data_IF_899203715894
#
_entry.id   IF_899203715894
#
_cell.length_a   1.000
_cell.length_b   1.000
_cell.length_c   1.000
_cell.angle_alpha   90.00
_cell.angle_beta   90.00
_cell.angle_gamma   90.00
#
_symmetry.space_group_name_H-M   'P 1'
#
loop_
_entity.id
_entity.type
_entity.pdbx_description
1 polymer ?
#
# COMPACT_ATOMS: atom_id res chain seq x y z
N UNK A 1 -4.37 -14.44 4.91
CA UNK A 1 -4.01 -13.79 6.40
C UNK A 1 -5.85 -12.84 6.36
N UNK A 2 -6.92 -12.65 7.68
CA UNK A 2 -7.70 -11.73 7.50
C UNK A 2 -6.98 -9.94 7.81
N UNK A 3 -8.39 -9.07 7.38
CA UNK A 3 -8.22 -7.50 7.28
C UNK A 3 -7.62 -8.06 8.84
N UNK A 4 -8.35 -8.06 10.25
CA UNK A 4 -8.13 -8.26 11.29
C UNK A 4 -6.63 -8.20 12.03
N UNK A 5 -6.35 -9.60 11.20
CA UNK A 5 -5.01 -10.12 11.30
C UNK A 5 -3.54 -9.35 11.23
N UNK A 6 -4.08 -8.91 9.93
CA UNK A 6 -3.29 -7.79 9.65
C UNK A 6 -3.22 -6.46 10.24
N UNK A 7 -4.14 -6.01 10.59
CA UNK A 7 -4.33 -5.08 11.65
C UNK A 7 -3.65 -4.87 12.82
N UNK A 8 -3.74 -6.19 13.12
CA UNK A 8 -3.34 -6.49 14.97
C UNK A 8 -1.46 -7.02 14.62
N UNK A 9 -1.09 -6.50 13.73
CA UNK A 9 0.73 -6.73 13.49
C UNK A 9 1.02 -5.46 14.10
N UNK A 10 2.14 -5.95 14.99
CA UNK A 10 2.85 -4.47 15.63
C UNK A 10 3.99 -4.46 14.52
N UNK A 11 4.57 -3.41 13.92
CA UNK A 11 5.35 -3.09 13.24
C UNK A 11 6.82 -3.14 14.22
N UNK A 12 8.06 -3.63 13.97
CA UNK A 12 8.91 -4.19 14.35
C UNK A 12 9.99 -3.04 14.44
N UNK A 13 9.65 -1.74 14.05
CA UNK A 13 10.60 -0.89 13.61
C UNK A 13 11.03 -0.15 14.59
N UNK A 14 12.73 -0.18 15.08
CA UNK A 14 13.41 0.57 16.21
C UNK A 14 13.45 2.32 15.63
N UNK A 15 13.16 3.07 17.24
CA UNK A 15 12.98 4.54 16.44
C UNK A 15 14.47 5.00 15.54
N UNK A 16 15.44 4.02 15.36
CA UNK A 16 16.40 4.56 14.31
C UNK A 16 15.87 4.05 13.11
N UNK A 17 15.55 2.73 13.22
CA UNK A 17 14.69 2.26 11.22
C UNK A 17 13.89 3.17 11.60
N UNK A 18 13.00 3.77 12.82
CA UNK A 18 11.54 4.33 11.55
C UNK A 18 12.51 5.59 11.03
N UNK A 19 13.17 6.39 11.81
CA UNK A 19 14.14 7.64 11.28
C UNK A 19 14.64 7.50 9.39
N UNK A 20 15.45 6.42 9.50
CA UNK A 20 16.18 5.96 8.52
C UNK A 20 14.63 6.03 7.36
N UNK A 21 13.66 4.91 7.52
CA UNK A 21 12.31 5.04 6.68
C UNK A 21 11.61 5.70 5.80
N UNK A 22 11.87 7.01 7.23
CA UNK A 22 10.84 8.09 6.90
C UNK A 22 11.90 9.29 5.77
N UNK A 23 13.17 9.16 6.33
CA UNK A 23 14.19 9.92 5.40
C UNK A 23 14.17 9.17 3.84
N UNK A 24 14.15 7.74 4.19
CA UNK A 24 13.82 7.18 2.63
C UNK A 24 12.42 7.21 1.92
N UNK A 25 11.63 7.06 2.51
CA UNK A 25 10.27 8.03 1.81
C UNK A 25 10.11 9.01 0.82
N UNK A 26 10.70 10.11 1.75
CA UNK A 26 11.07 11.21 1.59
C UNK A 26 11.92 11.70 -0.33
N UNK A 27 12.61 10.43 -0.38
CA UNK A 27 13.35 9.90 -1.85
C UNK A 27 12.63 9.59 -2.87
N UNK A 28 11.37 8.89 -2.34
CA UNK A 28 10.59 8.24 -3.04
C UNK A 28 9.72 8.79 -3.52
N UNK A 29 9.01 9.46 -3.25
CA UNK A 29 7.53 10.66 -3.05
C UNK A 29 8.23 12.09 -2.59
N UNK A 30 7.57 13.27 -2.60
CA UNK A 30 7.74 14.38 -2.55
C UNK A 30 6.71 14.31 -0.80
N UNK A 31 7.58 14.59 0.29
CA UNK A 31 6.57 14.75 1.14
C UNK A 31 4.99 16.02 1.50
N UNK A 32 3.93 15.46 1.65
CA UNK A 32 3.00 16.46 1.84
C UNK A 32 2.60 16.73 3.36
N UNK A 33 1.94 18.10 3.29
CA UNK A 33 1.67 18.52 4.77
C UNK A 33 0.19 17.32 5.52
N UNK A 34 0.44 16.90 6.32
CA UNK A 34 -0.65 16.09 6.30
C UNK A 34 -1.78 16.61 7.30
N UNK A 35 -2.76 16.48 7.50
CA UNK A 35 -4.24 16.96 8.12
C UNK A 35 -3.87 16.45 9.83
N UNK A 36 -3.04 15.06 10.13
CA UNK A 36 -3.04 14.93 11.58
C UNK A 36 -1.96 14.63 11.51
N UNK A 37 -1.17 15.01 12.97
CA UNK A 37 -0.11 14.95 14.12
C UNK A 37 0.42 13.73 13.71
N UNK A 38 -0.56 12.32 14.11
CA UNK A 38 0.02 10.98 13.93
C UNK A 38 -0.11 10.68 11.72
N UNK A 39 0.32 11.24 11.37
CA UNK A 39 -0.33 10.74 10.06
C UNK A 39 1.29 11.36 9.08
N UNK A 40 1.79 11.10 8.78
CA UNK A 40 2.59 11.14 7.59
C UNK A 40 2.29 10.77 6.01
N UNK A 41 2.59 11.92 5.16
CA UNK A 41 2.21 10.89 3.77
C UNK A 41 3.50 11.76 2.48
N UNK A 42 3.34 10.77 1.67
CA UNK A 42 4.69 11.45 0.57
C UNK A 42 3.50 10.80 -0.48
N UNK A 43 3.68 11.98 -1.60
CA UNK A 43 2.97 11.66 -3.04
C UNK A 43 1.61 12.57 -3.00
N UNK A 44 0.52 11.96 -3.32
CA UNK A 44 -0.89 12.17 -3.52
C UNK A 44 -1.80 11.48 -3.58
N UNK A 45 -2.63 11.54 -2.46
CA UNK A 45 -4.04 10.65 -1.93
C UNK A 45 -5.18 10.15 -2.81
N UNK A 46 -5.09 11.03 -4.68
CA UNK A 46 -5.86 10.91 -5.30
C UNK A 46 -5.04 9.57 -6.49
N UNK A 47 -3.75 9.66 -6.33
CA UNK A 47 -2.88 8.73 -7.09
C UNK A 47 -2.32 7.96 -6.52
N UNK A 48 -0.93 8.21 -6.60
CA UNK A 48 -0.02 7.11 -5.53
C UNK A 48 0.48 7.92 -4.45
N UNK A 49 0.34 6.99 -3.66
CA UNK A 49 0.96 7.79 -2.11
C UNK A 49 1.40 6.80 -1.19
N UNK A 50 2.37 7.06 -0.48
CA UNK A 50 2.88 6.30 0.58
C UNK A 50 1.91 7.23 2.23
N UNK A 51 1.39 6.31 3.04
CA UNK A 51 1.27 7.14 4.61
C UNK A 51 2.00 6.18 5.30
N UNK A 52 2.52 6.92 6.75
CA UNK A 52 2.73 6.14 7.74
C UNK A 52 1.97 6.55 9.21
N UNK A 53 1.61 6.14 9.42
CA UNK A 53 0.69 6.37 10.90
C UNK A 53 1.53 5.95 12.10
N UNK A 54 1.72 7.00 12.87
CA UNK A 54 2.19 7.24 14.20
C UNK A 54 1.83 7.48 15.39
N UNK A 55 2.68 6.93 16.40
CA UNK A 55 1.71 7.11 18.10
C UNK A 55 3.05 7.13 18.79
N UNK A 56 3.52 8.57 18.60
CA UNK A 56 4.55 9.44 19.35
C UNK A 56 5.98 9.40 18.29
N UNK A 57 6.93 8.34 18.79
CA UNK A 57 7.94 7.92 17.81
C UNK A 57 7.56 6.74 17.29
N UNK A 58 6.82 6.09 17.26
CA UNK A 58 6.54 4.26 16.99
C UNK A 58 5.71 4.81 15.91
N UNK A 59 6.32 4.07 14.79
CA UNK A 59 5.61 3.26 13.55
C UNK A 59 4.58 2.81 13.76
N UNK A 60 3.14 2.56 13.97
CA UNK A 60 1.67 2.17 13.79
C UNK A 60 1.52 1.18 12.29
N UNK A 61 1.87 1.47 11.26
CA UNK A 61 1.08 1.10 10.00
C UNK A 61 2.18 1.89 8.85
N UNK A 62 2.41 1.41 7.89
CA UNK A 62 3.01 1.68 6.92
C UNK A 62 1.90 1.44 5.40
N UNK A 63 1.07 2.57 4.98
CA UNK A 63 0.45 1.63 3.72
C UNK A 63 0.93 2.61 2.49
N UNK A 64 0.37 1.88 1.55
CA UNK A 64 1.31 1.90 -0.15
C UNK A 64 -0.04 1.82 -0.84
N UNK A 65 -0.44 2.54 -1.63
CA UNK A 65 -1.48 3.18 -2.70
C UNK A 65 -0.85 3.35 -3.70
N UNK A 66 -1.32 2.57 -5.52
CA UNK A 66 -0.94 3.07 -6.26
C UNK A 66 -1.70 3.04 -7.16
N UNK A 67 -1.49 3.93 -8.08
CA UNK A 67 -2.51 4.38 -9.06
C UNK A 67 -2.81 3.45 -10.26
N UNK A 68 -3.63 2.04 -10.19
CA UNK A 68 -3.40 0.97 -11.15
C UNK A 68 -4.03 1.35 -12.86
N UNK A 69 -4.65 2.61 -12.79
CA UNK A 69 -4.61 3.21 -14.45
C UNK A 69 -3.73 3.75 -14.94
N UNK A 70 -2.27 4.55 -13.73
CA UNK A 70 -1.42 4.89 -14.57
C UNK A 70 -0.48 4.23 -13.43
N UNK A 71 0.16 2.83 -13.60
CA UNK A 71 1.20 2.57 -12.80
C UNK A 71 2.34 2.65 -13.06
N UNK A 72 3.56 3.54 -12.14
CA UNK A 72 4.70 3.50 -12.32
C UNK A 72 5.65 2.28 -12.15
N UNK A 73 6.50 1.17 -13.01
CA UNK A 73 6.85 0.15 -12.50
C UNK A 73 8.17 0.58 -11.92
N UNK A 74 8.77 1.86 -11.86
CA UNK A 74 9.33 2.72 -11.05
C UNK A 74 9.43 2.75 -9.73
N UNK A 75 8.25 2.98 -9.14
CA UNK A 75 7.51 3.49 -7.89
C UNK A 75 7.60 1.67 -7.74
N UNK A 76 7.18 1.00 -8.12
CA UNK A 76 6.76 -0.22 -7.74
C UNK A 76 8.24 -1.46 -7.06
N UNK A 77 9.78 -0.78 -8.10
CA UNK A 77 11.11 -1.19 -7.67
C UNK A 77 11.30 -0.48 -6.69
N UNK A 78 11.15 1.13 -6.47
CA UNK A 78 11.66 1.89 -5.09
C UNK A 78 10.59 1.15 -3.77
N UNK A 79 9.79 0.76 -4.15
CA UNK A 79 8.92 -0.01 -3.20
C UNK A 79 9.46 -1.53 -2.56
N UNK A 80 9.66 -1.96 -3.45
CA UNK A 80 10.51 -3.24 -3.34
C UNK A 80 11.61 -3.54 -2.57
N UNK A 81 12.19 -2.28 -3.27
CA UNK A 81 13.83 -2.14 -2.36
C UNK A 81 13.87 -1.72 -1.24
N UNK A 82 12.79 -0.80 -0.89
CA UNK A 82 12.73 -0.32 0.65
C UNK A 82 12.54 -1.19 1.40
N UNK A 83 11.32 -2.27 1.23
CA UNK A 83 10.82 -3.82 1.82
C UNK A 83 11.95 -4.14 2.40
N UNK A 84 13.13 -4.64 1.38
CA UNK A 84 13.56 -5.52 1.53
C UNK A 84 14.95 -4.95 2.08
N UNK A 85 15.13 -3.38 2.28
CA UNK A 85 16.04 -2.91 3.00
C UNK A 85 15.98 -3.04 4.57
N UNK A 86 14.20 -3.09 5.12
CA UNK A 86 14.03 -3.25 6.40
C UNK A 86 13.45 -4.82 6.23
N UNK A 87 13.80 -6.06 5.47
CA UNK A 87 13.06 -7.29 5.60
C UNK A 87 11.66 -7.67 5.88
N UNK A 88 11.68 -6.76 5.55
CA UNK A 88 9.59 -6.95 5.24
C UNK A 88 9.07 -7.14 4.12
N UNK A 89 7.73 -8.20 3.99
CA UNK A 89 7.07 -7.97 3.30
C UNK A 89 5.49 -7.22 2.83
N UNK A 90 5.18 -7.14 1.71
CA UNK A 90 4.65 -6.43 1.23
C UNK A 90 2.41 -7.52 1.42
N UNK A 91 1.91 -6.93 1.77
CA UNK A 91 0.47 -7.39 2.24
C UNK A 91 -0.50 -6.78 1.67
N UNK A 92 -1.62 -7.13 0.93
CA UNK A 92 -3.14 -6.55 0.27
C UNK A 92 -3.73 -6.45 1.85
N UNK A 93 -4.68 -5.28 1.25
CA UNK A 93 -5.97 -5.19 1.81
C UNK A 93 -7.31 -6.50 2.26
N UNK A 94 -6.87 -7.41 1.49
CA UNK A 94 -7.28 -8.89 1.29
C UNK A 94 -6.75 -9.81 1.68
N UNK A 95 -5.39 -9.78 2.12
CA UNK A 95 -4.45 -10.51 3.18
C UNK A 95 -3.53 -11.80 2.31
N UNK A 96 -3.53 -11.32 1.02
CA UNK A 96 -2.22 -12.05 0.60
C UNK A 96 -0.79 -11.32 0.89
N UNK A 97 -0.16 -12.40 0.89
CA UNK A 97 1.26 -11.70 1.60
C UNK A 97 2.29 -12.03 0.12
N UNK A 98 3.17 -10.68 -0.14
CA UNK A 98 3.89 -10.94 -1.40
C UNK A 98 5.27 -10.44 -0.85
N UNK A 99 6.30 -11.39 -1.67
CA UNK A 99 7.58 -11.14 -1.89
C UNK A 99 7.98 -9.67 -2.06
N UNK A 100 8.62 -9.22 -1.93
CA UNK A 100 9.20 -7.48 -2.43
C UNK A 100 10.24 -7.84 -3.54
N UNK A 101 9.64 -8.10 -4.76
CA UNK A 101 10.10 -8.34 -5.81
C UNK A 101 8.95 -7.86 -7.30
N UNK A 102 9.32 -7.12 -8.15
CA UNK A 102 8.53 -7.10 -8.62
C UNK A 102 7.58 -7.17 -9.67
N UNK A 103 8.10 -8.66 -9.90
CA UNK A 103 7.02 -9.89 -10.64
C UNK A 103 5.88 -9.98 -9.50
N UNK A 104 6.09 -10.33 -8.47
CA UNK A 104 5.11 -10.78 -7.71
C UNK A 104 4.76 -9.75 -7.20
N UNK A 105 4.56 -8.50 -7.29
CA UNK A 105 3.90 -7.02 -6.62
C UNK A 105 2.91 -7.25 -8.41
N UNK A 106 4.02 -6.52 -8.96
CA UNK A 106 2.72 -6.68 -11.00
C UNK A 106 1.87 -7.69 -11.04
N UNK A 107 2.24 -9.02 -10.73
CA UNK A 107 1.37 -10.29 -11.22
C UNK A 107 0.01 -10.03 -9.53
N UNK A 108 0.05 -9.47 -8.87
CA UNK A 108 -0.92 -9.39 -7.57
C UNK A 108 -1.65 -7.85 -8.06
N UNK A 109 -0.93 -7.19 -8.83
CA UNK A 109 -1.94 -5.91 -9.36
C UNK A 109 -2.57 -5.87 -10.18
N UNK A 110 -1.84 -6.92 -11.02
CA UNK A 110 -2.71 -7.13 -12.31
C UNK A 110 -4.09 -8.21 -12.60
N UNK A 111 -3.92 -8.98 -11.10
CA UNK A 111 -5.57 -9.75 -10.56
C UNK A 111 -6.46 -8.45 -9.63
N UNK A 112 -5.55 -7.60 -8.99
CA UNK A 112 -6.75 -6.82 -8.17
C UNK A 112 -8.48 -6.67 -8.60
N UNK A 113 -8.63 -6.24 -8.01
CA UNK A 113 -10.12 -5.67 -8.29
C UNK A 113 -9.90 -4.29 -8.63
N UNK A 114 -9.02 -3.34 -8.15
CA UNK A 114 -8.75 -2.06 -8.90
C UNK A 114 -8.18 -2.18 -10.39
N UNK A 115 -7.65 -2.85 -11.23
CA UNK A 115 -7.46 -3.38 -12.21
C UNK A 115 -8.55 -3.67 -13.09
N UNK A 116 -9.41 -4.29 -12.79
CA UNK A 116 -10.08 -5.14 -12.66
C UNK A 116 -11.81 -3.89 -13.05
N UNK A 117 -11.72 -3.12 -12.12
CA UNK A 117 -12.39 -1.83 -12.17
C UNK A 117 -11.89 -0.76 -13.27
N UNK A 118 -10.47 -0.70 -13.22
CA UNK A 118 -10.26 0.34 -13.92
C UNK A 118 -10.31 0.12 -15.49
N UNK A 119 -10.21 -1.17 -16.01
CA UNK A 119 -10.37 -1.86 -17.04
C UNK A 119 -11.57 -2.02 -17.76
N UNK A 120 -12.59 -2.03 -17.05
CA UNK A 120 -13.96 -2.14 -17.34
C UNK A 120 -15.21 -1.94 -16.35
N UNK A 121 -14.81 -0.71 -15.63
CA UNK A 121 -16.02 -0.11 -14.79
C UNK A 121 -17.34 -0.67 -14.90
N UNK A 122 -18.03 -0.42 -16.07
CA UNK A 122 -19.20 -1.04 -16.44
C UNK A 122 -19.47 -2.30 -15.85
N UNK A 123 -18.67 -3.31 -16.68
CA UNK A 123 -19.09 -5.15 -16.36
C UNK A 123 -19.03 -4.72 -14.60
N UNK A 124 -17.52 -4.60 -14.54
CA UNK A 124 -17.01 -4.33 -12.89
C UNK A 124 -18.66 -4.12 -11.61
N UNK A 125 -19.06 -2.95 -12.45
CA UNK A 125 -20.27 -2.91 -11.45
C UNK A 125 -21.52 -3.62 -11.86
N UNK A 126 -21.88 -4.07 -12.78
CA UNK A 126 -22.54 -4.86 -13.04
C UNK A 126 -22.33 -6.33 -12.42
N UNK A 127 -21.62 -6.38 -12.44
CA UNK A 127 -20.96 -8.10 -11.87
C UNK A 127 -20.99 -7.76 -10.18
N UNK A 128 -20.86 -6.91 -9.26
CA UNK A 128 -20.75 -6.36 -7.85
C UNK A 128 -22.24 -6.27 -7.52
N UNK A 129 -23.23 -5.91 -8.64
CA UNK A 129 -24.73 -5.56 -8.26
C UNK A 129 -25.43 -6.88 -8.11
N UNK A 130 -25.16 -8.15 -9.19
CA UNK A 130 -25.66 -9.19 -9.50
C UNK A 130 -25.22 -10.00 -8.31
N UNK A 131 -24.00 -10.09 -7.65
CA UNK A 131 -23.41 -10.67 -6.33
C UNK A 131 -24.31 -10.08 -5.31
N UNK A 132 -24.50 -8.74 -4.83
CA UNK A 132 -25.28 -8.12 -3.61
C UNK A 132 -26.52 -8.73 -4.02
N UNK A 133 -27.40 -8.70 -4.95
CA UNK A 133 -28.78 -9.52 -5.38
C UNK A 133 -29.04 -11.06 -4.91
N UNK A 134 -27.61 -11.72 -4.89
CA UNK A 134 -27.62 -13.25 -5.15
C UNK A 134 -26.83 -13.64 -3.14
N UNK A 135 -26.60 -12.96 -2.37
CA UNK A 135 -26.52 -13.12 -1.23
C UNK A 135 -25.38 -12.83 -0.69
N UNK A 136 -24.16 -12.77 -1.30
CA UNK A 136 -22.77 -12.55 -0.78
C UNK A 136 -22.62 -12.64 0.86
#
# INVERSE_FOLDING_TARGET
>A
MSRDQLDAIRLGFSDADAEVLLDRLGSILPEKTSWSTRLRIWGDEKTDDIQVGLNGQSIEDVQVRLNVADLSLLLVGAICDLSRQFDCVLATRDGAIIQPNRESVLRTIMQSSAVQFVRDPQRFLEEAIRLDQEGA
#
